data_IF_528576174327
#
_entry.id   IF_528576174327
#
_cell.length_a   1.000
_cell.length_b   1.000
_cell.length_c   1.000
_cell.angle_alpha   90.00
_cell.angle_beta   90.00
_cell.angle_gamma   90.00
#
_symmetry.space_group_name_H-M   'P 1'
#
loop_
_entity.id
_entity.type
_entity.pdbx_description
1 polymer ?
#
# COMPACT_ATOMS: atom_id res chain seq x y z
N UNK A 1 -21.89 7.14 -3.31
CA UNK A 1 -21.67 6.74 -5.00
C UNK A 1 -23.22 6.74 -5.05
N UNK A 2 -23.40 8.01 -6.11
CA UNK A 2 -24.51 7.87 -6.88
C UNK A 2 -24.17 7.10 -8.21
N UNK A 3 -24.73 6.13 -8.42
CA UNK A 3 -25.02 5.34 -9.91
C UNK A 3 -25.27 5.87 -10.93
N UNK A 4 -24.97 5.88 -12.19
CA UNK A 4 -24.76 6.80 -13.15
C UNK A 4 -26.81 6.79 -14.13
N UNK A 5 -26.81 5.19 -12.90
CA UNK A 5 -28.45 5.10 -13.65
C UNK A 5 -29.72 6.25 -12.66
N UNK A 6 -29.33 6.96 -11.08
CA UNK A 6 -29.76 7.89 -10.43
C UNK A 6 -29.54 8.97 -11.16
N UNK A 7 -28.50 9.50 -11.99
CA UNK A 7 -28.76 10.97 -12.50
C UNK A 7 -29.52 10.33 -13.84
N UNK A 8 -29.86 9.61 -14.72
CA UNK A 8 -30.67 9.37 -15.74
C UNK A 8 -31.92 9.33 -14.96
N UNK A 9 -32.48 8.86 -14.04
CA UNK A 9 -33.91 8.78 -13.26
C UNK A 9 -34.22 10.60 -13.01
N UNK A 10 -33.09 11.22 -12.44
CA UNK A 10 -33.26 12.99 -12.27
C UNK A 10 -33.43 13.75 -13.75
N UNK A 11 -32.64 13.47 -14.54
CA UNK A 11 -32.75 13.73 -15.83
C UNK A 11 -31.82 15.12 -15.70
N UNK A 12 -30.95 14.90 -14.91
CA UNK A 12 -30.01 15.95 -14.92
C UNK A 12 -28.61 15.53 -14.93
N UNK A 13 -27.40 16.13 -15.53
CA UNK A 13 -26.44 15.89 -15.62
C UNK A 13 -25.35 15.38 -14.66
N UNK A 14 -24.60 14.62 -14.16
CA UNK A 14 -23.98 14.19 -13.38
C UNK A 14 -23.05 15.68 -12.92
N UNK A 15 -22.60 16.11 -13.68
CA UNK A 15 -21.70 17.47 -13.28
C UNK A 15 -22.83 18.56 -12.35
N UNK A 16 -24.06 18.60 -12.79
CA UNK A 16 -25.52 19.33 -12.13
C UNK A 16 -24.94 19.59 -10.89
N UNK A 17 -25.29 17.99 -10.16
CA UNK A 17 -24.95 17.35 -8.98
C UNK A 17 -24.25 16.89 -8.02
N UNK A 18 -22.50 17.34 -8.65
CA UNK A 18 -21.42 16.92 -8.33
C UNK A 18 -20.41 17.73 -9.09
N UNK A 19 -19.50 18.25 -8.15
CA UNK A 19 -18.56 19.34 -9.09
C UNK A 19 -17.58 17.97 -9.34
N UNK A 20 -17.58 18.14 -10.53
CA UNK A 20 -17.26 16.69 -11.17
C UNK A 20 -15.16 17.21 -11.38
N UNK A 21 -14.50 16.74 -11.46
CA UNK A 21 -13.24 17.14 -12.34
C UNK A 21 -13.15 17.27 -13.88
N UNK A 22 -12.72 18.20 -14.43
CA UNK A 22 -12.48 18.31 -15.68
C UNK A 22 -11.32 17.81 -16.21
N UNK A 23 -11.27 16.40 -16.36
CA UNK A 23 -10.21 15.44 -17.07
C UNK A 23 -9.63 16.28 -17.99
N UNK A 24 -9.70 16.94 -18.68
CA UNK A 24 -8.92 17.70 -20.02
C UNK A 24 -8.23 19.08 -19.11
N UNK A 25 -8.32 19.43 -18.31
CA UNK A 25 -7.72 20.48 -17.34
C UNK A 25 -6.78 19.44 -16.22
N UNK A 26 -6.90 18.14 -16.27
CA UNK A 26 -6.20 17.70 -15.19
C UNK A 26 -4.59 17.96 -15.65
N UNK A 27 -3.53 18.03 -14.70
CA UNK A 27 -2.50 17.96 -15.44
C UNK A 27 -1.87 17.14 -14.93
N UNK A 28 -1.30 15.69 -15.92
CA UNK A 28 -1.06 14.36 -15.20
C UNK A 28 0.66 14.56 -15.09
N UNK A 29 1.15 15.72 -14.92
CA UNK A 29 2.05 16.00 -14.28
C UNK A 29 2.29 15.84 -12.46
N UNK A 30 1.32 16.93 -12.25
CA UNK A 30 1.03 16.61 -11.11
C UNK A 30 0.71 15.54 -10.46
N UNK A 31 -0.24 14.74 -11.07
CA UNK A 31 -0.68 13.27 -10.67
C UNK A 31 0.76 12.20 -10.97
N UNK A 32 1.55 12.31 -11.69
CA UNK A 32 2.80 11.78 -11.52
C UNK A 32 3.89 12.17 -11.18
N UNK A 33 3.74 13.23 -10.22
CA UNK A 33 5.06 14.46 -9.11
C UNK A 33 6.07 14.78 -10.13
N UNK A 34 6.00 14.85 -11.69
CA UNK A 34 6.93 15.77 -13.01
C UNK A 34 6.44 17.25 -12.46
N UNK A 35 5.42 17.76 -12.13
CA UNK A 35 5.10 18.76 -11.80
C UNK A 35 6.02 19.91 -11.85
N UNK A 36 6.98 20.57 -11.74
CA UNK A 36 7.35 21.94 -11.32
C UNK A 36 7.12 23.10 -11.80
N UNK A 37 6.80 23.80 -10.65
CA UNK A 37 6.21 25.37 -10.91
C UNK A 37 7.42 26.41 -11.38
N UNK A 38 6.78 27.52 -12.04
CA UNK A 38 7.36 28.51 -12.49
C UNK A 38 7.87 29.59 -11.24
N UNK A 39 9.16 29.65 -11.52
CA UNK A 39 9.97 30.51 -10.58
C UNK A 39 8.74 31.65 -9.70
N UNK A 40 8.24 31.45 -8.61
CA UNK A 40 7.71 32.33 -7.87
C UNK A 40 6.19 31.67 -7.40
N UNK A 41 5.92 30.44 -7.80
CA UNK A 41 4.82 30.08 -8.44
C UNK A 41 4.52 28.77 -7.57
N UNK A 42 3.36 28.80 -6.41
CA UNK A 42 3.00 27.57 -5.40
C UNK A 42 3.10 26.70 -6.48
N UNK A 43 3.40 25.59 -5.57
CA UNK A 43 2.83 23.64 -5.93
C UNK A 43 1.35 24.13 -5.66
N UNK A 44 1.13 23.53 -6.28
CA UNK A 44 -0.83 23.15 -6.77
C UNK A 44 -1.10 22.40 -5.21
N UNK A 45 -0.69 21.62 -4.87
CA UNK A 45 -0.53 20.50 -3.89
C UNK A 45 -0.07 20.82 -2.60
N UNK A 46 0.61 21.75 -2.43
CA UNK A 46 0.70 22.65 -1.24
C UNK A 46 0.04 22.55 0.14
N UNK A 47 -1.22 22.96 0.09
CA UNK A 47 -2.16 23.45 0.70
C UNK A 47 -2.35 21.70 1.40
N UNK A 48 -2.70 21.28 0.67
CA UNK A 48 -3.08 19.76 1.04
C UNK A 48 -1.69 18.62 1.25
N UNK A 49 -0.81 18.60 0.76
CA UNK A 49 0.16 17.52 0.46
C UNK A 49 0.49 17.01 1.90
N UNK A 50 1.20 17.82 2.70
CA UNK A 50 1.46 17.49 3.54
C UNK A 50 0.91 16.95 4.38
N UNK A 51 -0.30 17.59 5.46
CA UNK A 51 -1.39 16.96 6.20
C UNK A 51 -1.54 15.69 5.73
N UNK A 52 -1.80 15.10 4.48
CA UNK A 52 -2.20 13.87 4.06
C UNK A 52 -0.90 13.26 4.11
N UNK A 53 0.25 13.42 3.39
CA UNK A 53 1.35 12.35 3.88
C UNK A 53 2.06 12.04 5.36
N UNK A 54 2.24 12.76 5.87
CA UNK A 54 1.95 12.31 7.94
C UNK A 54 0.85 11.69 8.22
N UNK A 55 -0.49 12.04 8.03
CA UNK A 55 -1.45 11.68 7.82
C UNK A 55 -1.59 9.96 7.71
N UNK A 56 -1.36 9.86 6.59
CA UNK A 56 -1.28 8.14 5.90
C UNK A 56 -0.06 7.52 6.07
N UNK A 57 1.18 8.26 6.66
CA UNK A 57 2.56 7.54 7.28
C UNK A 57 1.72 7.33 8.91
N UNK A 58 1.30 7.79 9.16
CA UNK A 58 0.74 7.65 10.59
C UNK A 58 0.09 6.63 10.74
N UNK A 59 -1.30 6.41 9.60
CA UNK A 59 -2.23 5.68 9.46
C UNK A 59 -1.32 4.44 9.41
N UNK A 60 -0.37 4.26 8.04
CA UNK A 60 0.66 2.60 8.44
C UNK A 60 1.00 2.40 8.87
N UNK A 61 1.60 2.93 9.76
CA UNK A 61 2.41 2.79 11.35
C UNK A 61 1.09 1.90 12.29
N UNK A 62 0.27 2.71 12.11
CA UNK A 62 -0.42 2.33 13.23
C UNK A 62 -1.58 0.47 12.89
N UNK A 63 -1.90 0.91 11.29
CA UNK A 63 -2.58 -0.28 10.76
C UNK A 63 -1.61 -1.39 10.65
N UNK A 64 0.06 -1.27 10.41
CA UNK A 64 0.37 -2.52 9.72
C UNK A 64 1.81 -3.05 11.34
N UNK A 65 1.32 -1.99 11.99
CA UNK A 65 2.98 -2.06 13.41
C UNK A 65 4.02 -2.22 12.80
N UNK A 66 4.07 -1.77 11.39
CA UNK A 66 5.62 -1.64 11.00
C UNK A 66 6.03 0.44 10.58
N UNK A 67 7.02 0.68 10.46
CA UNK A 67 7.41 1.90 9.70
C UNK A 67 7.22 1.80 8.71
N UNK A 68 6.73 3.31 7.88
CA UNK A 68 6.48 2.97 6.40
C UNK A 68 7.78 3.37 5.68
N UNK A 69 9.27 3.68 6.69
CA UNK A 69 10.09 3.45 5.59
C UNK A 69 11.00 2.36 5.24
N UNK A 70 10.37 0.81 5.85
CA UNK A 70 10.42 -0.22 5.55
C UNK A 70 9.77 -0.54 4.30
N UNK A 71 8.81 0.18 3.78
CA UNK A 71 7.80 -0.27 2.69
C UNK A 71 8.72 -0.81 1.39
N UNK A 72 8.23 -1.61 0.81
CA UNK A 72 9.40 -1.80 -0.72
C UNK A 72 8.57 -1.06 -2.18
N UNK A 73 8.64 -1.17 -3.24
CA UNK A 73 8.34 -0.48 -4.28
C UNK A 73 7.04 -1.57 -5.15
N UNK A 74 7.19 -3.13 -4.30
CA UNK A 74 6.33 -3.94 -5.04
C UNK A 74 5.65 -4.26 -3.52
N UNK A 75 4.09 -3.84 -3.60
CA UNK A 75 3.15 -4.06 -2.53
C UNK A 75 2.24 -5.28 -3.14
N UNK A 76 2.56 -6.73 -2.41
CA UNK A 76 0.78 -7.62 -2.37
C UNK A 76 0.39 -7.39 -1.07
N UNK A 77 -1.09 -7.42 -1.22
CA UNK A 77 -2.13 -7.66 -0.69
C UNK A 77 -2.86 -8.74 -0.38
N UNK A 78 -3.00 -9.35 0.79
CA UNK A 78 -3.82 -10.31 0.31
C UNK A 78 -4.74 -10.54 1.64
N UNK A 79 -6.05 -11.31 1.95
CA UNK A 79 -6.89 -11.79 3.13
C UNK A 79 -6.21 -13.09 3.91
N UNK A 80 -5.44 -13.74 3.46
CA UNK A 80 -5.40 -15.16 3.78
C UNK A 80 -4.04 -14.80 4.60
N UNK A 81 -4.14 -15.82 5.74
CA UNK A 81 -3.21 -15.92 6.68
C UNK A 81 -2.32 -16.81 6.02
N UNK A 82 -2.14 -17.94 5.30
CA UNK A 82 -1.84 -19.01 4.21
C UNK A 82 -0.66 -17.92 3.62
N UNK A 83 -1.06 -16.96 3.12
CA UNK A 83 0.13 -16.56 2.14
C UNK A 83 1.07 -15.67 3.08
N UNK A 84 0.70 -15.01 4.08
CA UNK A 84 1.65 -14.40 5.07
C UNK A 84 2.39 -15.74 5.81
N UNK A 85 2.05 -16.52 5.96
CA UNK A 85 2.78 -17.31 6.94
C UNK A 85 4.04 -18.12 5.38
N UNK A 86 3.54 -18.73 4.59
CA UNK A 86 4.47 -18.87 3.15
C UNK A 86 5.22 -18.18 3.09
N UNK A 87 5.05 -16.41 2.78
CA UNK A 87 5.96 -15.45 3.23
C UNK A 87 6.81 -15.20 3.84
N UNK A 88 6.63 -15.23 4.85
CA UNK A 88 7.51 -15.45 6.52
C UNK A 88 8.29 -16.20 6.26
N UNK A 89 8.08 -17.47 6.16
CA UNK A 89 8.98 -18.80 6.03
C UNK A 89 9.60 -18.61 5.18
N UNK A 90 9.35 -18.54 3.86
CA UNK A 90 10.65 -18.07 3.15
C UNK A 90 11.41 -16.77 3.02
N UNK A 91 10.98 -15.73 3.49
CA UNK A 91 11.90 -14.68 3.85
C UNK A 91 13.03 -14.93 5.51
N UNK A 92 12.06 -15.52 6.05
CA UNK A 92 12.92 -16.26 7.32
C UNK A 92 14.43 -16.93 6.76
N UNK A 93 13.78 -17.70 5.54
CA UNK A 93 14.71 -18.61 5.04
C UNK A 93 16.28 -18.24 4.01
N UNK A 94 15.53 -17.11 3.12
CA UNK A 94 16.34 -16.52 2.70
C UNK A 94 17.46 -15.68 3.68
N UNK A 95 16.83 -14.66 4.52
CA UNK A 95 17.92 -14.16 5.78
C UNK A 95 18.22 -14.94 6.34
N UNK A 96 18.58 -16.85 6.59
CA UNK A 96 19.32 -17.62 6.80
C UNK A 96 20.32 -18.01 6.29
N UNK A 97 20.21 -18.27 4.68
CA UNK A 97 20.87 -18.27 3.43
C UNK A 97 21.79 -17.17 3.44
N UNK A 98 21.93 -16.04 3.71
CA UNK A 98 22.39 -14.80 3.71
C UNK A 98 21.90 -14.08 2.68
N UNK A 99 20.85 -13.76 2.49
CA UNK A 99 19.80 -12.77 2.24
C UNK A 99 19.07 -12.38 1.09
N UNK A 100 19.68 -13.68 -0.09
CA UNK A 100 19.51 -14.19 -1.24
C UNK A 100 19.22 -12.70 -2.56
N UNK A 101 19.92 -11.81 -2.20
CA UNK A 101 20.03 -9.91 -2.16
C UNK A 101 19.07 -8.82 -1.71
N UNK A 102 18.47 -9.91 -0.79
CA UNK A 102 17.61 -8.82 -0.04
C UNK A 102 18.68 -8.93 1.34
N UNK A 103 18.63 -7.25 2.26
CA UNK A 103 19.41 -6.93 3.35
C UNK A 103 18.32 -7.13 4.65
N UNK A 104 17.49 -7.44 4.73
CA UNK A 104 16.71 -7.52 5.63
C UNK A 104 15.19 -8.30 5.61
N UNK A 105 14.44 -9.21 6.56
CA UNK A 105 13.20 -8.99 6.85
C UNK A 105 12.75 -8.36 7.81
N UNK A 106 10.99 -7.53 7.96
CA UNK A 106 10.55 -6.80 8.74
C UNK A 106 9.71 -7.50 8.84
N UNK A 107 9.26 -7.72 10.26
CA UNK A 107 7.88 -7.98 11.06
C UNK A 107 6.95 -7.03 11.60
N UNK A 108 5.60 -7.03 11.70
CA UNK A 108 5.10 -6.19 12.95
C UNK A 108 5.98 -5.92 13.82
N UNK A 109 5.72 -4.57 14.72
CA UNK A 109 6.67 -4.21 15.94
C UNK A 109 8.01 -4.08 15.33
N UNK A 110 8.19 -3.77 13.90
CA UNK A 110 9.56 -3.25 13.49
C UNK A 110 10.69 -4.04 13.75
N UNK A 111 10.37 -5.51 13.63
CA UNK A 111 11.21 -6.85 14.40
C UNK A 111 12.09 -7.57 12.97
N UNK A 112 13.31 -6.77 12.95
CA UNK A 112 14.06 -6.29 11.62
C UNK A 112 14.95 -7.80 11.46
N UNK A 113 15.13 -8.67 11.23
CA UNK A 113 16.12 -9.99 10.94
C UNK A 113 16.54 -9.45 9.81
N UNK A 114 18.39 -9.39 9.80
CA UNK A 114 19.54 -9.22 8.87
C UNK A 114 19.36 -10.18 8.31
N UNK A 115 20.40 -10.17 6.89
CA UNK A 115 20.94 -11.24 5.81
C UNK A 115 22.10 -11.97 7.09
N UNK A 116 21.84 -13.25 6.73
CA UNK A 116 22.90 -13.97 7.40
C UNK A 116 22.55 -14.32 8.90
N UNK A 117 21.30 -13.93 9.40
CA UNK A 117 21.17 -13.97 10.53
C UNK A 117 19.84 -14.72 10.83
N UNK A 118 19.57 -15.88 12.12
CA UNK A 118 18.09 -16.58 11.99
C UNK A 118 17.64 -15.97 13.07
N UNK A 119 17.96 -14.79 13.63
CA UNK A 119 16.84 -13.93 14.82
C UNK A 119 16.60 -12.30 15.10
N UNK A 120 16.17 -12.00 15.27
CA UNK A 120 15.81 -10.95 15.18
C UNK A 120 17.01 -9.72 16.27
N UNK A 121 17.29 -8.89 14.65
CA UNK A 121 18.26 -7.69 15.53
C UNK A 121 17.91 -7.09 16.57
N UNK A 122 16.56 -6.52 15.95
CA UNK A 122 15.73 -5.15 16.60
C UNK A 122 14.05 -5.33 16.41
N UNK A 123 13.94 -4.54 17.60
CA UNK A 123 12.09 -4.40 17.20
C UNK A 123 12.23 -5.28 18.31
N UNK A 124 10.68 -5.41 18.46
CA UNK A 124 9.89 -5.83 19.52
C UNK A 124 8.63 -6.54 18.91
N UNK A 125 8.20 -7.72 19.03
CA UNK A 125 6.57 -8.21 18.49
C UNK A 125 5.83 -7.63 19.24
N UNK A 126 4.51 -7.23 18.93
CA UNK A 126 3.32 -6.71 19.71
C UNK A 126 2.31 -7.85 20.26
N UNK A 127 2.15 -7.58 21.26
CA UNK A 127 1.38 -8.52 21.94
C UNK A 127 0.51 -9.12 21.12
N UNK A 128 -0.10 -8.07 20.68
CA UNK A 128 -1.71 -8.46 19.45
C UNK A 128 -0.78 -7.88 18.01
N UNK A 129 -1.54 -9.09 17.33
CA UNK A 129 -1.47 -8.24 15.87
C UNK A 129 -2.33 -7.03 15.37
N UNK A 130 -1.57 -6.04 15.44
CA UNK A 130 -2.66 -4.81 14.59
C UNK A 130 -3.86 -5.83 13.43
N UNK A 131 -4.46 -4.57 12.97
CA UNK A 131 -5.32 -4.64 12.22
C UNK A 131 -5.10 -5.33 10.45
N UNK A 132 -4.15 -4.88 9.67
CA UNK A 132 -3.31 -4.90 8.81
C UNK A 132 -1.84 -5.76 8.76
N UNK A 133 -1.64 -6.65 9.42
CA UNK A 133 -0.06 -6.17 9.33
C UNK A 133 0.81 -6.67 8.36
N UNK A 134 2.07 -5.81 8.19
CA UNK A 134 2.93 -5.69 7.08
C UNK A 134 4.01 -6.62 7.50
N UNK A 135 4.47 -7.51 6.39
CA UNK A 135 5.77 -7.78 6.22
C UNK A 135 6.65 -7.26 4.99
N UNK A 136 7.77 -7.23 4.76
CA UNK A 136 8.73 -6.40 4.44
C UNK A 136 10.19 -7.27 4.27
N UNK A 137 9.92 -7.91 2.90
CA UNK A 137 11.48 -8.33 2.25
C UNK A 137 12.53 -7.17 1.40
N UNK A 138 13.41 -6.72 2.40
CA UNK A 138 13.40 -5.25 2.09
C UNK A 138 15.15 -5.47 0.91
N UNK A 139 15.41 -4.07 0.07
CA UNK A 139 16.52 -3.96 -0.72
C UNK A 139 16.78 -2.50 -0.39
N UNK A 140 17.89 -2.05 -0.65
CA UNK A 140 18.63 -0.74 -0.08
C UNK A 140 18.31 0.31 -1.13
N UNK A 141 17.82 0.28 -2.40
CA UNK A 141 16.86 0.65 -3.81
C UNK A 141 15.66 0.39 -3.58
N UNK A 142 15.16 0.13 -2.74
CA UNK A 142 13.65 0.03 -2.35
C UNK A 142 13.27 -1.13 -3.08
N UNK A 143 13.81 -1.74 -4.16
CA UNK A 143 13.02 -2.90 -4.96
C UNK A 143 12.67 -4.12 -4.31
N UNK A 144 12.33 -3.96 -2.96
CA UNK A 144 11.85 -5.25 -2.70
C UNK A 144 10.45 -5.32 -2.80
N UNK A 145 9.90 -6.60 -1.79
CA UNK A 145 8.51 -6.49 -1.46
C UNK A 145 8.12 -6.24 -0.06
N UNK A 146 7.01 -6.11 0.38
CA UNK A 146 5.55 -6.18 1.09
C UNK A 146 4.89 -6.44 1.05
N UNK A 147 4.50 -7.14 1.66
CA UNK A 147 3.41 -7.88 1.72
C UNK A 147 2.51 -7.89 2.88
N UNK A 148 0.92 -7.44 2.99
CA UNK A 148 -0.05 -6.77 3.84
C UNK A 148 -1.44 -7.32 4.09
N UNK A 149 -1.27 -8.20 4.58
CA UNK A 149 -2.53 -8.99 5.55
C UNK A 149 -3.73 -8.04 5.78
N UNK A 150 -4.36 -7.56 4.69
CA UNK A 150 -5.84 -6.26 4.99
C UNK A 150 -6.71 -7.24 5.65
N UNK A 151 -6.49 -8.30 6.19
CA UNK A 151 -7.95 -9.15 6.81
C UNK A 151 -9.22 -9.15 5.92
N UNK A 152 -10.27 -9.18 5.87
CA UNK A 152 -11.66 -9.26 5.39
C UNK A 152 -12.50 -8.11 5.10
N UNK A 153 -12.79 -7.67 3.90
CA UNK A 153 -13.72 -6.93 3.32
C UNK A 153 -13.33 -5.89 2.61
N UNK A 154 -13.88 -5.14 1.28
CA UNK A 154 -13.49 -3.92 0.94
C UNK A 154 -13.12 -3.07 1.80
N UNK A 155 -13.31 -2.30 2.84
CA UNK A 155 -13.57 -1.27 3.52
C UNK A 155 -11.95 -1.22 4.10
N UNK A 156 -11.72 -2.55 4.19
CA UNK A 156 -9.82 -2.48 4.62
C UNK A 156 -8.60 -2.27 3.28
N UNK A 157 -9.47 -2.92 2.42
CA UNK A 157 -8.71 -2.90 0.94
C UNK A 157 -8.38 -1.16 0.82
N UNK A 158 -9.46 -0.87 0.67
CA UNK A 158 -9.87 0.59 0.64
C UNK A 158 -8.58 1.29 1.08
N UNK A 159 -8.80 1.38 2.63
CA UNK A 159 -8.17 1.76 3.60
C UNK A 159 -6.96 1.98 3.81
N UNK A 160 -5.92 0.74 3.27
CA UNK A 160 -4.68 0.65 2.91
C UNK A 160 -4.15 1.06 2.26
N UNK A 161 -5.26 0.79 0.69
CA UNK A 161 -4.60 1.08 -0.92
C UNK A 161 -4.57 2.88 -0.52
N UNK A 162 -5.56 3.59 -0.41
CA UNK A 162 -5.38 4.76 0.11
C UNK A 162 -3.83 5.18 0.95
N UNK A 163 -3.59 4.63 1.93
CA UNK A 163 -2.35 5.08 3.01
C UNK A 163 -1.09 4.47 2.24
N UNK A 164 -1.07 3.45 1.42
CA UNK A 164 0.39 3.15 0.76
C UNK A 164 0.26 3.55 -0.66
N UNK A 165 -1.22 4.32 -1.42
CA UNK A 165 -0.76 5.67 -2.14
C UNK A 165 0.26 6.39 -2.22
N UNK A 166 0.30 7.25 -1.08
CA UNK A 166 1.42 7.92 -0.49
C UNK A 166 2.77 7.75 -0.83
N UNK A 167 3.26 6.51 -0.85
CA UNK A 167 4.61 5.82 -0.90
C UNK A 167 4.73 5.42 -2.39
N UNK A 168 4.52 6.04 -3.42
CA UNK A 168 4.22 5.36 -4.48
C UNK A 168 5.02 3.97 -5.10
N UNK A 169 4.05 3.43 -4.46
CA UNK A 169 5.12 1.94 -4.88
C UNK A 169 4.90 1.85 -6.37
N UNK A 170 5.98 0.87 -7.36
CA UNK A 170 5.89 0.65 -8.81
C UNK A 170 4.87 -0.24 -9.02
N UNK A 171 4.71 -1.32 -8.53
CA UNK A 171 3.13 -2.31 -8.38
C UNK A 171 2.47 -2.32 -7.43
N UNK A 172 1.44 -3.12 -7.30
CA UNK A 172 0.65 -3.27 -6.67
C UNK A 172 -0.26 -4.97 -6.93
N UNK A 173 0.03 -6.04 -6.34
CA UNK A 173 -0.85 -6.86 -6.49
C UNK A 173 -1.75 -7.50 -5.46
N UNK A 174 -2.83 -7.94 -5.65
CA UNK A 174 -3.89 -8.47 -4.76
C UNK A 174 -3.35 -9.54 -4.93
N UNK A 175 -3.71 -10.74 -3.84
CA UNK A 175 -3.02 -12.15 -3.79
C UNK A 175 -4.05 -12.96 -2.80
N UNK A 176 -4.94 -14.08 -3.84
CA UNK A 176 -6.28 -14.11 -3.01
C UNK A 176 -6.95 -15.05 -3.91
N UNK A 177 -8.61 -15.57 -3.03
CA UNK A 177 -9.00 -16.36 -4.72
C UNK A 177 -10.35 -15.55 -4.70
N UNK A 178 -10.46 -16.14 -6.07
CA UNK A 178 -11.53 -14.85 -6.43
C UNK A 178 -13.05 -15.91 -7.18
N UNK A 179 -14.27 -15.51 -6.90
CA UNK A 179 -15.12 -16.96 -8.13
C UNK A 179 -15.35 -16.35 -8.90
N UNK A 180 -15.42 -17.22 -9.89
CA UNK A 180 -15.54 -16.96 -11.60
C UNK A 180 -17.55 -16.63 -11.68
N UNK A 181 -17.66 -15.34 -12.43
CA UNK A 181 -19.56 -15.30 -12.02
C UNK A 181 -20.03 -16.07 -13.46
N UNK A 182 -19.14 -16.91 -14.66
CA UNK A 182 -19.65 -17.31 -15.61
C UNK A 182 -18.69 -18.86 -15.64
N UNK A 183 -19.73 -19.65 -16.08
CA UNK A 183 -18.79 -21.28 -16.38
C UNK A 183 -17.78 -21.55 -17.22
N UNK A 184 -17.40 -20.40 -17.93
CA UNK A 184 -16.10 -19.90 -18.88
C UNK A 184 -15.16 -19.09 -18.05
N UNK A 185 -15.17 -19.47 -16.70
CA UNK A 185 -13.83 -18.11 -16.15
C UNK A 185 -13.44 -19.60 -15.56
N UNK A 186 -12.17 -19.70 -15.55
CA UNK A 186 -11.46 -20.88 -14.75
C UNK A 186 -10.42 -19.87 -14.55
#
# INVERSE_FOLDING_TARGET
YVDGSQAERLGMPLRDIFDVPDLAATDDRIVNGNFEPAPGEAWPLAPFTAQRVDYSLARLSHYTATSPRHFQNFVMFTNYQFYIDEFAAMARRFMAEGGRGYESFVEPGNVVTPAGETGAGSGVSPARLPQMPAYHLTRADGSGITMVNIGVGPSNAKTITDHVAVLRPHAWLMLGHCAGLRNTQA
#
